data_IF_277370036903
#
_entry.id   IF_277370036903
#
_cell.length_a   1.000
_cell.length_b   1.000
_cell.length_c   1.000
_cell.angle_alpha   90.00
_cell.angle_beta   90.00
_cell.angle_gamma   90.00
#
_symmetry.space_group_name_H-M   'P 1'
#
loop_
_entity.id
_entity.type
_entity.pdbx_description
1 polymer ?
#
# COMPACT_ATOMS: atom_id res chain seq x y z
N UNK A 1 -85.07 6.93 1.33
CA UNK A 1 -86.32 7.86 1.50
C UNK A 1 -85.59 9.05 3.62
N UNK A 2 -86.49 10.14 3.37
CA UNK A 2 -86.08 10.94 4.27
C UNK A 2 -84.63 11.66 3.95
N UNK A 3 -84.74 13.26 2.89
CA UNK A 3 -84.10 14.39 3.98
C UNK A 3 -84.78 14.56 5.26
N UNK A 4 -84.07 15.15 6.05
CA UNK A 4 -84.30 17.14 6.55
C UNK A 4 -82.74 17.48 6.36
N UNK A 5 -82.33 18.86 6.68
CA UNK A 5 -83.03 20.06 6.49
C UNK A 5 -81.85 21.25 6.40
N UNK A 6 -82.24 22.29 5.86
CA UNK A 6 -81.67 23.33 5.32
C UNK A 6 -81.43 24.11 6.52
N UNK A 7 -80.42 24.62 7.19
CA UNK A 7 -80.40 26.46 7.51
C UNK A 7 -78.91 27.37 7.99
N UNK A 8 -79.12 28.45 7.12
CA UNK A 8 -78.93 29.64 7.54
C UNK A 8 -77.10 29.26 7.77
N UNK A 9 -75.97 29.30 6.82
CA UNK A 9 -74.50 30.38 7.38
C UNK A 9 -75.18 31.31 7.23
N UNK A 10 -74.12 31.57 8.24
CA UNK A 10 -73.85 33.29 9.08
C UNK A 10 -72.23 33.38 9.33
N UNK A 11 -71.44 34.15 8.25
CA UNK A 11 -70.01 34.61 7.76
C UNK A 11 -69.57 34.81 9.41
N UNK A 12 -68.22 33.99 9.34
CA UNK A 12 -67.16 34.78 10.39
C UNK A 12 -66.01 34.86 9.90
N UNK A 13 -65.41 35.96 9.08
CA UNK A 13 -64.28 36.58 8.00
C UNK A 13 -62.99 35.46 7.64
N UNK A 14 -62.13 36.45 6.98
CA UNK A 14 -61.41 35.53 6.24
C UNK A 14 -60.26 35.19 7.15
N UNK A 15 -59.30 34.29 7.56
CA UNK A 15 -58.59 33.92 8.51
C UNK A 15 -57.36 34.64 7.91
N UNK A 16 -56.51 35.46 8.33
CA UNK A 16 -55.60 35.95 8.54
C UNK A 16 -54.24 35.14 8.43
N UNK A 17 -54.09 34.26 6.98
CA UNK A 17 -52.68 33.76 7.15
C UNK A 17 -51.50 34.77 7.05
N UNK A 18 -51.21 35.38 8.57
CA UNK A 18 -49.75 36.30 8.73
C UNK A 18 -48.67 35.68 7.93
N UNK A 19 -48.39 36.50 6.83
CA UNK A 19 -46.62 36.38 6.25
C UNK A 19 -46.01 36.52 7.44
N UNK A 20 -44.91 35.63 8.17
CA UNK A 20 -44.06 35.41 8.64
C UNK A 20 -43.53 37.28 8.30
N UNK A 21 -43.39 37.77 9.95
CA UNK A 21 -43.09 39.29 9.82
C UNK A 21 -41.53 39.42 9.34
N UNK A 22 -41.10 40.52 8.33
CA UNK A 22 -39.83 40.51 7.96
C UNK A 22 -38.46 40.13 8.85
N UNK A 23 -38.54 41.02 10.63
CA UNK A 23 -38.20 40.86 11.35
C UNK A 23 -37.89 39.93 11.74
N UNK A 24 -39.01 38.66 12.17
CA UNK A 24 -39.01 37.18 12.56
C UNK A 24 -38.56 36.08 11.87
N UNK A 25 -38.35 36.30 10.07
CA UNK A 25 -37.25 36.12 9.28
C UNK A 25 -35.94 36.41 9.15
N UNK A 26 -35.43 38.07 9.68
CA UNK A 26 -34.27 38.52 9.97
C UNK A 26 -33.34 38.08 11.04
N UNK A 27 -34.14 37.75 12.51
CA UNK A 27 -33.82 37.28 13.25
C UNK A 27 -33.18 35.97 13.55
N UNK A 28 -34.20 35.09 12.68
CA UNK A 28 -33.60 33.12 13.06
C UNK A 28 -32.22 33.40 11.41
N UNK A 29 -32.45 34.02 10.62
CA UNK A 29 -31.41 34.05 9.36
C UNK A 29 -30.10 34.88 10.43
N UNK A 30 -30.33 35.50 11.58
CA UNK A 30 -29.05 35.74 11.93
C UNK A 30 -28.64 35.16 13.31
N UNK A 31 -29.88 34.49 13.43
CA UNK A 31 -29.53 33.17 14.89
C UNK A 31 -28.81 32.23 14.39
N UNK A 32 -29.05 31.52 13.00
CA UNK A 32 -28.79 30.60 12.16
C UNK A 32 -27.88 30.77 12.02
N UNK A 33 -26.97 31.65 11.52
CA UNK A 33 -25.78 32.41 11.08
C UNK A 33 -24.77 32.55 12.15
N UNK A 34 -25.10 32.71 13.68
CA UNK A 34 -24.61 33.19 14.70
C UNK A 34 -24.32 31.48 14.98
N UNK A 35 -25.25 30.52 14.96
CA UNK A 35 -25.22 29.19 15.31
C UNK A 35 -24.01 28.41 14.31
N UNK A 36 -24.52 28.68 12.84
CA UNK A 36 -23.28 27.97 11.84
C UNK A 36 -21.75 28.57 12.37
N UNK A 37 -21.54 29.75 12.48
CA UNK A 37 -20.10 30.26 12.96
C UNK A 37 -19.67 29.60 14.10
N UNK A 38 -20.28 29.33 15.28
CA UNK A 38 -19.80 28.58 16.49
C UNK A 38 -20.18 27.24 16.15
N UNK A 39 -20.61 26.27 14.93
CA UNK A 39 -20.62 25.03 14.76
C UNK A 39 -18.99 25.33 13.75
N UNK A 40 -18.93 26.36 13.13
CA UNK A 40 -17.82 26.11 12.46
C UNK A 40 -16.28 26.22 13.40
N UNK A 41 -16.46 27.20 14.26
CA UNK A 41 -15.39 27.16 15.24
C UNK A 41 -15.04 26.20 15.97
N UNK A 42 -16.06 25.31 16.76
CA UNK A 42 -16.15 24.11 17.37
C UNK A 42 -15.21 23.11 16.08
N UNK A 43 -16.00 22.96 14.88
CA UNK A 43 -15.34 21.91 14.06
C UNK A 43 -13.63 22.34 13.58
N UNK A 44 -13.55 23.96 13.66
CA UNK A 44 -12.13 24.16 13.40
C UNK A 44 -10.97 23.78 14.49
N UNK A 45 -11.65 24.02 15.76
CA UNK A 45 -10.46 23.25 16.78
C UNK A 45 -10.67 22.37 17.36
N UNK A 46 -11.95 21.49 16.67
CA UNK A 46 -11.90 19.83 17.36
C UNK A 46 -10.57 19.57 15.78
N UNK A 47 -10.80 20.14 14.75
CA UNK A 47 -10.10 19.49 13.19
C UNK A 47 -8.52 20.13 13.67
N UNK A 48 -8.19 21.14 13.86
CA UNK A 48 -7.05 21.52 14.30
C UNK A 48 -6.01 21.29 15.27
N UNK A 49 -6.72 21.16 16.44
CA UNK A 49 -6.27 20.46 18.10
C UNK A 49 -5.94 18.94 17.93
N UNK A 50 -4.66 18.16 17.41
CA UNK A 50 -4.42 16.64 17.09
C UNK A 50 -5.25 16.14 18.24
N UNK A 51 -4.87 16.29 19.73
CA UNK A 51 -5.39 15.31 20.63
C UNK A 51 -6.91 15.10 20.35
N UNK A 52 -7.76 16.45 20.12
CA UNK A 52 -9.17 16.50 19.88
C UNK A 52 -9.57 15.47 18.51
N UNK A 53 -9.06 16.13 17.58
CA UNK A 53 -9.24 15.23 16.42
C UNK A 53 -8.80 13.97 16.19
N UNK A 54 -8.25 13.29 16.39
CA UNK A 54 -7.55 11.79 17.01
C UNK A 54 -8.87 11.04 18.16
N UNK A 55 -9.12 11.58 18.59
CA UNK A 55 -10.30 11.00 20.17
C UNK A 55 -11.52 11.64 19.64
N UNK A 56 -12.27 12.47 18.45
CA UNK A 56 -13.50 13.13 18.35
C UNK A 56 -13.79 13.03 17.38
N UNK A 57 -13.47 12.35 16.33
CA UNK A 57 -13.40 12.38 14.61
C UNK A 57 -13.71 10.87 14.57
N UNK A 58 -14.49 10.23 13.97
CA UNK A 58 -14.95 8.68 13.97
C UNK A 58 -14.05 8.27 12.98
N UNK A 59 -13.49 7.29 12.96
CA UNK A 59 -12.62 7.41 11.66
C UNK A 59 -11.08 7.84 11.06
N UNK A 60 -11.08 8.43 12.31
CA UNK A 60 -9.96 8.83 11.74
C UNK A 60 -8.17 8.04 11.09
N UNK A 61 -8.00 8.05 10.09
CA UNK A 61 -6.62 7.34 9.91
C UNK A 61 -5.61 7.53 10.84
N UNK A 62 -4.81 5.82 11.73
CA UNK A 62 -4.04 5.17 12.48
C UNK A 62 -2.69 6.31 11.36
N UNK A 63 -2.62 6.09 10.47
CA UNK A 63 -2.17 7.20 9.29
C UNK A 63 -1.44 8.34 9.81
N UNK A 64 -2.60 9.06 10.22
CA UNK A 64 -3.09 10.63 10.20
C UNK A 64 -2.63 10.80 11.83
N UNK A 65 -2.87 10.04 12.77
CA UNK A 65 -2.52 10.75 13.94
C UNK A 65 -1.50 11.21 14.19
N UNK A 66 -0.26 11.52 13.81
CA UNK A 66 1.05 11.75 14.00
C UNK A 66 1.33 12.88 12.75
N UNK A 67 0.60 13.64 12.69
CA UNK A 67 0.14 14.65 11.17
C UNK A 67 -0.55 15.99 11.83
N UNK A 68 -0.05 16.95 12.10
CA UNK A 68 -0.74 18.55 12.45
C UNK A 68 -2.09 18.35 10.91
N UNK A 69 -3.04 18.64 11.23
CA UNK A 69 -3.97 19.17 10.23
C UNK A 69 -3.56 20.39 9.21
N UNK A 70 -2.65 21.30 9.36
CA UNK A 70 -1.70 21.89 8.51
C UNK A 70 -1.07 20.73 7.52
N UNK A 71 -0.07 20.17 8.24
CA UNK A 71 1.20 19.49 7.29
C UNK A 71 -0.37 18.71 6.49
N UNK A 72 -1.11 18.08 6.68
CA UNK A 72 -2.10 17.25 5.67
C UNK A 72 -2.90 18.17 5.33
N UNK A 73 -3.34 19.40 5.00
CA UNK A 73 -4.01 20.14 4.24
C UNK A 73 -2.71 20.60 3.23
N UNK A 74 -1.47 20.44 3.61
CA UNK A 74 -0.02 20.73 2.55
C UNK A 74 0.00 19.66 2.03
N UNK A 75 0.18 18.58 2.25
CA UNK A 75 0.51 16.99 1.53
C UNK A 75 -0.46 17.39 0.28
N UNK A 76 -1.89 16.95 0.40
CA UNK A 76 -3.18 16.91 0.08
C UNK A 76 -3.15 17.96 -1.32
N UNK A 77 -3.04 19.17 -0.77
CA UNK A 77 -3.03 20.38 -1.55
C UNK A 77 -1.89 20.72 -2.42
N UNK A 78 -0.87 20.53 -2.15
CA UNK A 78 0.44 20.30 -3.01
C UNK A 78 0.94 19.55 -3.63
N UNK A 79 0.01 18.08 -3.71
CA UNK A 79 0.27 17.02 -4.58
C UNK A 79 -0.94 17.30 -5.87
N UNK A 80 -2.37 17.86 -5.64
CA UNK A 80 -2.70 18.06 -6.26
C UNK A 80 -2.74 18.85 -7.66
N UNK A 81 -1.19 19.80 -7.36
CA UNK A 81 -0.66 20.58 -8.51
C UNK A 81 0.20 19.96 -9.10
N UNK A 82 0.65 18.51 -9.08
CA UNK A 82 2.02 17.85 -9.62
C UNK A 82 1.36 17.41 -10.85
N UNK A 83 2.07 18.04 -12.14
CA UNK A 83 1.48 17.58 -13.75
C UNK A 83 2.70 16.40 -14.27
N UNK A 84 2.17 15.49 -14.24
CA UNK A 84 3.08 14.46 -14.26
C UNK A 84 2.61 14.60 -16.00
N UNK A 85 3.91 14.32 -17.01
CA UNK A 85 3.87 14.59 -18.82
C UNK A 85 3.80 12.62 -19.19
N UNK A 86 2.35 12.15 -19.45
CA UNK A 86 1.82 10.85 -19.62
C UNK A 86 1.43 10.51 -20.71
N UNK A 87 2.36 11.42 -22.03
CA UNK A 87 2.87 11.34 -23.39
C UNK A 87 3.64 9.82 -23.54
N UNK A 88 3.66 8.95 -24.24
CA UNK A 88 4.75 8.19 -24.77
C UNK A 88 5.99 8.60 -24.94
N UNK A 89 7.13 8.00 -24.01
CA UNK A 89 7.91 8.49 -24.39
C UNK A 89 8.90 8.38 -26.11
N UNK A 90 9.16 8.99 -26.06
CA UNK A 90 9.67 9.54 -28.46
C UNK A 90 11.01 9.15 -28.21
N UNK A 91 11.66 9.48 -27.01
CA UNK A 91 13.42 9.75 -27.31
C UNK A 91 14.12 8.31 -27.78
N UNK A 92 15.38 8.65 -27.78
CA UNK A 92 16.33 7.02 -27.83
C UNK A 92 16.32 6.51 -26.44
N UNK A 93 16.81 5.02 -26.69
CA UNK A 93 16.68 4.43 -25.52
C UNK A 93 18.03 3.86 -25.69
N UNK A 94 19.21 3.93 -26.60
CA UNK A 94 20.42 3.48 -26.34
C UNK A 94 21.30 3.85 -25.17
N UNK A 95 20.87 5.05 -24.71
CA UNK A 95 21.77 4.77 -23.65
C UNK A 95 21.51 4.09 -21.88
N UNK A 96 19.83 3.86 -22.40
CA UNK A 96 19.56 2.90 -21.45
C UNK A 96 19.97 2.03 -21.48
N UNK A 97 19.58 1.03 -22.59
CA UNK A 97 20.42 -0.77 -22.76
C UNK A 97 21.71 -0.76 -22.88
N UNK A 98 22.53 0.70 -23.00
CA UNK A 98 23.68 0.75 -22.46
C UNK A 98 24.68 0.29 -21.05
N UNK A 99 23.58 1.05 -20.55
CA UNK A 99 23.81 1.07 -19.01
C UNK A 99 23.12 -0.09 -18.20
N UNK A 100 22.01 -0.75 -18.58
CA UNK A 100 21.32 -2.03 -18.27
C UNK A 100 22.41 -3.42 -18.66
N UNK A 101 22.96 -3.32 -19.88
CA UNK A 101 23.72 -4.11 -20.66
C UNK A 101 24.99 -4.44 -19.52
N UNK A 102 25.24 -3.24 -18.29
CA UNK A 102 26.42 -3.40 -17.42
C UNK A 102 25.72 -4.33 -16.40
N UNK A 103 24.48 -4.19 -15.60
CA UNK A 103 24.17 -4.71 -14.73
C UNK A 103 23.36 -6.67 -14.53
N UNK A 104 23.15 -7.16 -14.20
CA UNK A 104 22.56 -8.02 -13.85
C UNK A 104 21.06 -8.03 -14.23
N UNK A 105 20.50 -8.19 -15.14
CA UNK A 105 19.24 -7.83 -15.92
C UNK A 105 18.28 -9.77 -15.46
N UNK A 106 17.13 -10.08 -14.78
CA UNK A 106 16.56 -10.66 -14.49
C UNK A 106 16.15 -11.86 -15.93
N UNK A 107 16.18 -13.07 -16.33
CA UNK A 107 15.73 -13.44 -17.35
C UNK A 107 14.29 -14.57 -16.78
N UNK A 108 13.34 -14.18 -17.89
CA UNK A 108 12.22 -14.77 -17.23
C UNK A 108 11.97 -16.30 -16.96
N UNK A 109 12.70 -17.15 -17.54
CA UNK A 109 13.23 -18.51 -17.29
C UNK A 109 13.95 -18.93 -16.59
N UNK A 110 14.26 -17.87 -16.04
CA UNK A 110 15.14 -18.11 -14.18
C UNK A 110 14.23 -18.00 -12.83
N UNK A 111 12.98 -17.64 -13.35
CA UNK A 111 12.06 -16.89 -12.67
C UNK A 111 11.20 -18.10 -11.29
N UNK A 112 11.39 -18.52 -10.30
CA UNK A 112 11.22 -18.75 -9.57
C UNK A 112 9.20 -19.03 -9.93
N UNK A 113 9.08 -20.41 -9.40
CA UNK A 113 7.15 -20.23 -9.21
C UNK A 113 7.04 -21.41 -8.15
N UNK A 114 6.01 -21.32 -7.69
CA UNK A 114 4.66 -21.82 -6.87
C UNK A 114 3.87 -22.88 -7.42
N UNK A 115 4.39 -24.25 -7.83
CA UNK A 115 3.72 -25.27 -8.58
C UNK A 115 1.98 -25.18 -7.56
N UNK A 116 0.80 -25.50 -8.02
CA UNK A 116 -0.30 -25.64 -7.64
C UNK A 116 -0.48 -27.12 -6.73
N UNK A 117 0.30 -28.48 -8.04
CA UNK A 117 0.06 -29.74 -7.88
C UNK A 117 1.08 -29.89 -6.41
N UNK A 118 1.98 -29.11 -6.22
CA UNK A 118 3.33 -29.17 -5.31
C UNK A 118 2.59 -28.82 -3.92
N UNK A 119 1.95 -27.48 -3.96
CA UNK A 119 0.66 -27.13 -2.46
C UNK A 119 -0.05 -28.68 -2.45
N UNK A 120 -0.91 -28.71 -2.97
CA UNK A 120 -1.86 -30.01 -2.61
C UNK A 120 -0.92 -31.13 -2.32
N UNK A 121 0.22 -31.58 -2.75
CA UNK A 121 0.93 -32.38 -2.26
C UNK A 121 1.25 -32.08 -0.82
N UNK A 122 1.71 -31.00 -0.62
CA UNK A 122 2.08 -30.53 0.80
C UNK A 122 1.04 -30.21 1.91
N UNK A 123 -0.09 -29.75 1.51
CA UNK A 123 -1.18 -29.42 2.32
C UNK A 123 -1.60 -30.88 2.66
N UNK A 124 -1.98 -31.97 2.08
CA UNK A 124 -2.67 -33.31 2.05
C UNK A 124 -1.68 -33.99 3.77
N UNK A 125 -0.63 -33.21 3.75
CA UNK A 125 0.13 -33.39 5.01
C UNK A 125 -0.31 -33.31 6.67
N UNK A 126 -1.07 -32.03 6.28
CA UNK A 126 -1.82 -31.31 7.42
C UNK A 126 -2.90 -31.55 7.54
N UNK A 127 -3.78 -32.77 7.26
CA UNK A 127 -5.01 -32.76 6.85
C UNK A 127 -5.45 -33.42 8.49
N UNK A 128 -4.39 -34.40 8.95
CA UNK A 128 -4.44 -34.65 10.45
C UNK A 128 -4.30 -33.71 11.55
N UNK A 129 -4.00 -32.71 11.21
CA UNK A 129 -2.89 -31.49 11.86
C UNK A 129 -4.29 -30.11 12.28
N UNK A 130 -5.02 -30.13 11.11
CA UNK A 130 -6.06 -29.05 11.19
C UNK A 130 -7.23 -29.43 11.46
N UNK A 131 -8.08 -29.26 11.79
CA UNK A 131 -8.92 -28.88 11.65
C UNK A 131 -9.94 -28.69 10.63
N UNK A 132 -11.77 -28.82 10.29
CA UNK A 132 -12.16 -28.79 8.86
C UNK A 132 -12.25 -27.44 8.38
N UNK A 133 -12.74 -26.23 9.43
CA UNK A 133 -12.45 -24.98 9.11
C UNK A 133 -10.98 -24.76 8.99
N UNK A 134 -10.05 -25.37 9.56
CA UNK A 134 -8.71 -24.76 9.49
C UNK A 134 -8.59 -25.47 7.58
N UNK A 135 -8.32 -26.24 7.55
CA UNK A 135 -8.54 -26.58 6.50
C UNK A 135 -9.17 -25.93 5.16
N UNK A 136 -10.16 -25.24 5.30
CA UNK A 136 -10.59 -24.45 4.48
C UNK A 136 -10.03 -23.29 4.42
N UNK A 137 -10.22 -22.71 5.25
CA UNK A 137 -9.34 -21.19 5.37
C UNK A 137 -7.58 -21.60 4.27
N UNK A 138 -6.72 -22.88 4.81
CA UNK A 138 -5.97 -22.83 3.89
C UNK A 138 -5.83 -22.87 2.27
N UNK A 139 -7.46 -23.16 1.79
CA UNK A 139 -7.62 -23.13 0.21
C UNK A 139 -7.43 -21.40 -0.30
N UNK A 140 -7.44 -20.59 0.84
CA UNK A 140 -7.49 -18.99 0.15
C UNK A 140 -5.47 -18.79 0.39
N UNK A 141 -4.82 -19.96 1.13
CA UNK A 141 -3.05 -19.73 0.59
C UNK A 141 -2.53 -20.37 -0.38
N UNK A 142 -3.66 -20.47 -1.36
CA UNK A 142 -3.20 -21.22 -2.47
C UNK A 142 -2.37 -20.58 -3.52
N UNK A 143 -1.35 -20.89 -4.62
CA UNK A 143 -1.06 -20.01 -4.88
C UNK A 143 -2.25 -19.39 -6.00
N UNK A 144 -2.13 -18.65 -6.78
CA UNK A 144 -3.19 -17.28 -7.08
C UNK A 144 -2.77 -17.05 -8.72
N UNK A 145 -1.80 -17.13 -9.01
CA UNK A 145 -1.18 -17.00 -10.27
C UNK A 145 -0.50 -18.12 -11.12
N UNK A 146 -0.76 -18.77 -12.37
CA UNK A 146 0.45 -19.88 -12.65
C UNK A 146 1.32 -19.58 -12.79
N UNK A 147 2.46 -20.78 -12.95
CA UNK A 147 3.83 -20.41 -13.00
C UNK A 147 4.08 -19.49 -14.40
N UNK A 148 3.34 -19.38 -15.54
CA UNK A 148 3.78 -18.41 -16.63
C UNK A 148 3.04 -16.93 -15.81
N UNK A 149 2.94 -16.79 -15.40
CA UNK A 149 2.11 -15.63 -14.49
C UNK A 149 3.04 -14.88 -13.44
N UNK A 150 3.30 -16.27 -12.72
CA UNK A 150 4.45 -15.84 -11.62
C UNK A 150 5.45 -15.34 -12.33
N UNK A 151 6.24 -15.65 -12.97
CA UNK A 151 7.43 -15.68 -13.86
C UNK A 151 7.18 -14.41 -14.66
N UNK A 152 6.56 -13.86 -15.18
CA UNK A 152 6.21 -12.91 -15.39
C UNK A 152 6.28 -12.01 -14.61
N UNK A 153 5.53 -11.81 -13.32
CA UNK A 153 5.55 -10.79 -12.67
C UNK A 153 6.86 -10.71 -11.97
N UNK A 154 7.52 -11.51 -11.22
CA UNK A 154 8.77 -11.20 -11.20
C UNK A 154 9.88 -11.03 -11.68
N UNK A 155 9.71 -11.57 -13.28
CA UNK A 155 10.35 -11.24 -14.24
C UNK A 155 10.33 -9.21 -14.62
N UNK A 156 8.87 -8.75 -14.52
CA UNK A 156 8.42 -7.34 -14.43
C UNK A 156 8.76 -6.51 -13.60
N UNK A 157 8.95 -7.27 -12.36
CA UNK A 157 9.16 -6.56 -10.68
C UNK A 157 10.67 -6.45 -11.04
N UNK A 158 11.96 -7.77 -11.16
CA UNK A 158 12.86 -7.62 -10.93
C UNK A 158 13.75 -6.77 -11.80
N UNK A 159 13.03 -6.90 -12.95
CA UNK A 159 13.67 -5.80 -13.93
C UNK A 159 13.57 -4.50 -13.69
N UNK A 160 12.01 -3.80 -13.51
CA UNK A 160 12.01 -2.69 -12.37
C UNK A 160 13.00 -2.10 -11.87
N UNK A 161 13.33 -3.14 -10.55
CA UNK A 161 14.15 -2.72 -9.61
C UNK A 161 15.30 -2.45 -9.81
N UNK A 162 15.71 -3.82 -11.10
CA UNK A 162 17.31 -3.37 -11.01
C UNK A 162 17.62 -2.49 -12.08
N UNK A 163 16.35 -1.78 -13.35
CA UNK A 163 16.62 -0.60 -13.92
C UNK A 163 16.80 0.53 -13.27
N UNK A 164 15.86 0.67 -12.20
CA UNK A 164 16.08 2.09 -11.33
C UNK A 164 17.26 2.01 -10.37
N UNK A 165 17.49 1.20 -10.06
CA UNK A 165 18.82 0.95 -8.81
C UNK A 165 19.88 0.90 -10.33
N UNK A 166 19.95 0.75 -11.20
CA UNK A 166 20.91 0.99 -11.99
C UNK A 166 21.39 2.81 -12.84
N UNK A 167 19.65 3.36 -12.57
CA UNK A 167 19.92 4.68 -12.81
C UNK A 167 20.00 5.86 -11.71
N UNK A 168 20.07 5.35 -10.41
CA UNK A 168 20.26 6.10 -9.24
C UNK A 168 18.72 6.78 -8.93
N UNK A 169 18.29 5.62 -9.13
CA UNK A 169 16.76 6.69 -9.31
C UNK A 169 16.49 5.95 -7.59
N UNK A 170 15.38 6.50 -6.29
CA UNK A 170 15.57 6.20 -5.39
C UNK A 170 13.64 5.53 -5.23
N UNK A 171 13.73 4.28 -4.76
CA UNK A 171 12.65 3.60 -4.62
C UNK A 171 12.63 2.47 -3.47
N UNK A 172 11.51 1.95 -2.98
CA UNK A 172 11.56 0.78 -2.10
C UNK A 172 10.39 0.19 -2.75
N UNK A 173 10.38 -1.21 -2.52
CA UNK A 173 9.26 -2.19 -2.53
C UNK A 173 8.15 -1.83 -0.89
N UNK A 174 6.50 -1.82 -0.72
CA UNK A 174 6.30 -1.59 -0.15
C UNK A 174 4.82 -2.93 -0.30
N UNK A 175 3.63 -2.49 0.67
CA UNK A 175 2.89 -3.38 1.17
C UNK A 175 3.02 -4.95 1.24
N UNK A 176 2.50 -5.64 0.41
CA UNK A 176 2.21 -6.68 0.22
C UNK A 176 3.77 -7.51 -0.22
N UNK A 177 4.36 -6.80 -1.34
CA UNK A 177 5.77 -7.13 -1.54
C UNK A 177 6.88 -6.57 -0.44
N UNK A 178 6.66 -5.86 0.41
CA UNK A 178 7.70 -5.86 1.12
C UNK A 178 7.09 -7.17 2.35
N UNK A 179 5.91 -7.44 2.62
CA UNK A 179 5.82 -8.46 3.39
C UNK A 179 6.38 -10.43 2.83
N UNK A 180 5.94 -10.03 1.56
CA UNK A 180 6.97 -11.02 0.65
C UNK A 180 8.19 -10.83 0.78
N UNK A 181 9.15 -9.85 0.58
CA UNK A 181 10.66 -9.82 1.20
C UNK A 181 10.78 -10.20 2.74
N UNK A 182 9.92 -9.53 3.81
CA UNK A 182 9.58 -9.89 4.90
C UNK A 182 10.04 -11.55 5.31
N UNK A 183 9.12 -12.48 4.52
CA UNK A 183 8.45 -13.84 4.69
C UNK A 183 9.31 -14.69 3.73
N UNK A 184 9.26 -14.53 2.77
CA UNK A 184 9.64 -15.22 1.70
C UNK A 184 11.06 -15.32 0.86
N UNK A 185 11.93 -13.67 1.60
CA UNK A 185 12.56 -13.56 0.47
C UNK A 185 12.67 -12.81 -0.90
N UNK A 186 11.15 -12.82 -1.14
CA UNK A 186 10.48 -13.18 -2.71
C UNK A 186 8.52 -12.93 -2.80
N UNK A 187 8.38 -13.52 -3.78
CA UNK A 187 6.78 -13.56 -3.84
C UNK A 187 5.88 -13.50 -2.79
N UNK A 188 4.76 -13.21 -1.97
CA UNK A 188 3.86 -14.15 -1.29
C UNK A 188 3.37 -14.90 -2.40
N UNK A 189 3.08 -16.50 -2.27
CA UNK A 189 2.50 -17.10 -2.79
C UNK A 189 1.31 -16.98 -3.52
N UNK A 190 0.00 -16.98 -2.44
CA UNK A 190 -1.18 -16.32 -2.71
C UNK A 190 -1.43 -15.15 -3.08
N UNK A 191 -0.61 -14.01 -3.61
CA UNK A 191 -0.60 -12.76 -3.84
C UNK A 191 -0.52 -12.74 -5.20
N UNK A 192 -1.30 -11.66 -5.57
CA UNK A 192 -1.53 -11.49 -7.25
C UNK A 192 -0.93 -10.42 -8.03
N UNK A 193 -0.45 -8.98 -7.08
CA UNK A 193 0.56 -7.94 -8.10
C UNK A 193 2.01 -7.09 -7.02
N UNK A 194 2.47 -7.14 -7.39
CA UNK A 194 3.55 -6.21 -6.31
C UNK A 194 3.73 -4.42 -6.57
N UNK A 195 4.06 -4.58 -5.72
CA UNK A 195 4.03 -3.00 -5.52
C UNK A 195 5.61 -2.07 -5.29
N UNK A 196 5.78 -1.06 -5.91
CA UNK A 196 7.20 -0.27 -6.14
C UNK A 196 6.69 1.03 -5.85
N UNK A 197 7.40 1.97 -5.19
CA UNK A 197 7.19 3.39 -4.54
C UNK A 197 8.65 3.69 -5.58
N UNK A 198 8.67 5.01 -6.16
CA UNK A 198 9.89 5.78 -6.82
C UNK A 198 9.22 7.54 -6.38
N UNK A 199 10.89 8.05 -5.82
CA UNK A 199 10.53 9.09 -5.57
C UNK A 199 10.00 10.17 -7.24
N UNK A 200 8.85 10.86 -6.63
CA UNK A 200 8.16 12.00 -7.44
C UNK A 200 8.77 12.49 -7.87
N UNK A 201 9.69 13.28 -7.76
CA UNK A 201 10.70 14.31 -8.27
C UNK A 201 11.57 13.83 -9.69
N UNK A 202 11.73 12.40 -9.63
CA UNK A 202 12.40 11.92 -10.62
C UNK A 202 11.70 10.93 -11.55
N UNK A 203 10.22 11.24 -11.35
CA UNK A 203 9.15 10.95 -12.57
C UNK A 203 9.61 10.85 -13.86
N UNK A 204 10.42 12.21 -14.56
CA UNK A 204 10.58 11.69 -15.83
C UNK A 204 11.75 10.92 -16.19
N UNK A 205 12.84 10.81 -15.66
CA UNK A 205 13.78 9.76 -15.74
C UNK A 205 13.23 8.43 -15.55
N UNK A 206 12.06 8.44 -14.77
CA UNK A 206 11.82 6.98 -14.46
C UNK A 206 10.58 6.32 -15.51
N UNK A 207 10.18 7.89 -16.27
CA UNK A 207 9.60 7.56 -17.51
C UNK A 207 10.29 7.14 -18.69
N UNK A 208 11.44 7.55 -18.40
CA UNK A 208 12.24 7.42 -19.90
C UNK A 208 12.91 5.98 -19.70
N UNK A 209 13.46 5.67 -18.57
CA UNK A 209 14.00 4.70 -18.35
C UNK A 209 12.85 2.81 -18.68
N UNK A 210 11.88 3.48 -17.88
CA UNK A 210 10.70 2.50 -17.34
C UNK A 210 9.90 1.91 -19.21
N UNK A 211 10.21 3.17 -20.02
CA UNK A 211 10.05 3.22 -21.60
C UNK A 211 10.81 2.37 -22.25
N UNK A 212 11.78 1.82 -21.71
CA UNK A 212 13.41 1.45 -22.73
C UNK A 212 13.90 -0.10 -21.98
N UNK A 213 13.30 -0.56 -20.79
CA UNK A 213 13.62 -1.77 -20.65
C UNK A 213 13.03 -2.69 -21.24
N UNK A 214 13.98 -3.76 -22.03
CA UNK A 214 13.39 -4.40 -22.98
C UNK A 214 12.52 -5.53 -22.22
N UNK A 215 11.60 -5.86 -22.90
CA UNK A 215 10.82 -7.02 -23.11
C UNK A 215 9.79 -6.21 -21.54
N UNK A 216 9.71 -4.62 -21.09
CA UNK A 216 8.33 -4.76 -20.61
C UNK A 216 7.53 -3.56 -21.15
N UNK A 217 6.42 -3.18 -21.17
CA UNK A 217 5.87 -2.38 -21.23
C UNK A 217 5.29 -1.22 -20.14
N UNK A 218 5.23 -0.14 -20.48
CA UNK A 218 4.78 0.84 -19.87
C UNK A 218 3.38 1.53 -19.56
N UNK A 219 2.25 1.39 -18.87
CA UNK A 219 1.55 2.51 -18.67
C UNK A 219 1.34 3.48 -17.40
N UNK A 220 1.21 4.57 -18.19
CA UNK A 220 0.66 6.02 -16.83
C UNK A 220 -0.37 6.33 -16.70
N UNK A 221 -1.14 5.44 -15.79
CA UNK A 221 -2.43 5.76 -15.17
C UNK A 221 -2.79 7.71 -14.68
N UNK A 222 -3.46 7.69 -14.52
CA UNK A 222 -4.48 9.52 -14.99
C UNK A 222 -4.30 8.99 -13.16
N UNK A 223 -4.10 8.55 -12.18
CA UNK A 223 -4.50 8.58 -10.44
C UNK A 223 -3.16 8.21 -10.30
N UNK A 224 -2.28 8.87 -11.25
CA UNK A 224 -0.71 8.14 -10.98
C UNK A 224 0.04 6.87 -10.09
N UNK A 225 -0.88 5.84 -10.29
CA UNK A 225 -0.36 4.78 -10.38
C UNK A 225 -0.57 3.91 -11.46
N UNK A 226 1.51 3.59 -11.78
CA UNK A 226 2.13 3.24 -13.79
C UNK A 226 1.98 2.31 -13.65
N UNK A 227 1.77 0.87 -14.33
CA UNK A 227 1.24 -0.24 -14.68
C UNK A 227 3.01 -0.75 -15.33
N UNK A 228 3.50 -1.72 -14.90
CA UNK A 228 4.65 -2.40 -15.71
C UNK A 228 4.59 -3.60 -15.96
N UNK A 229 4.24 -4.41 -17.19
CA UNK A 229 3.91 -5.40 -17.79
C UNK A 229 4.74 -6.11 -18.59
N UNK A 230 5.06 -7.52 -18.70
CA UNK A 230 6.05 -8.14 -19.95
C UNK A 230 5.13 -7.86 -20.89
N UNK A 231 5.90 -7.41 -22.21
CA UNK A 231 5.51 -7.38 -23.40
C UNK A 231 4.84 -8.87 -24.10
N UNK A 232 5.18 -9.71 -23.44
CA UNK A 232 4.86 -11.16 -23.63
C UNK A 232 3.36 -11.42 -22.96
N UNK A 233 3.28 -10.79 -22.25
CA UNK A 233 1.29 -11.34 -20.76
C UNK A 233 -0.09 -10.94 -21.80
N UNK A 234 -0.43 -11.67 -21.13
CA UNK A 234 -1.83 -11.75 -21.88
C UNK A 234 -2.22 -10.18 -21.29
N UNK A 235 -3.16 -9.93 -22.38
CA UNK A 235 -3.95 -8.70 -22.88
C UNK A 235 -5.05 -8.56 -21.37
N UNK A 236 -4.72 -7.71 -20.33
CA UNK A 236 -6.19 -8.18 -19.20
C UNK A 236 -7.14 -7.94 -19.74
N UNK A 237 -8.28 -8.58 -19.19
CA UNK A 237 -9.47 -8.81 -19.66
C UNK A 237 -10.56 -7.76 -19.34
N UNK A 238 -10.99 -6.86 -20.76
CA UNK A 238 -11.66 -5.54 -20.76
C UNK A 238 -10.87 -4.40 -20.83
N UNK A 239 -9.63 -4.64 -20.73
CA UNK A 239 -8.64 -3.64 -21.00
C UNK A 239 -7.99 -3.46 -22.71
N UNK A 240 -7.72 -2.40 -22.90
CA UNK A 240 -7.34 -2.27 -24.32
C UNK A 240 -5.93 -2.15 -24.72
N UNK A 241 -4.60 -1.65 -23.26
CA UNK A 241 -3.38 -1.72 -23.09
C UNK A 241 -3.10 -2.49 -22.41
N UNK A 242 -3.46 -2.88 -20.78
CA UNK A 242 -2.86 -2.74 -19.49
C UNK A 242 -2.78 -4.51 -20.19
N UNK A 243 -1.51 -5.21 -19.52
CA UNK A 243 -1.63 -6.79 -20.06
C UNK A 243 -1.27 -7.32 -18.05
N UNK A 244 -1.90 -8.41 -18.19
CA UNK A 244 -1.75 -9.08 -16.57
C UNK A 244 -0.63 -10.32 -16.45
N UNK A 245 -0.08 -10.15 -15.94
CA UNK A 245 0.60 -9.86 -14.64
C UNK A 245 1.28 -8.80 -14.56
N UNK A 246 1.24 -7.79 -13.78
CA UNK A 246 1.66 -6.33 -13.85
C UNK A 246 2.03 -6.06 -12.35
N UNK A 247 3.13 -5.02 -12.11
CA UNK A 247 3.82 -4.34 -11.62
C UNK A 247 3.02 -2.81 -11.63
N UNK A 248 2.66 -2.80 -9.96
CA UNK A 248 2.10 -1.38 -9.83
C UNK A 248 3.20 -0.51 -9.18
N UNK A 249 3.50 0.38 -9.95
CA UNK A 249 4.28 1.43 -9.97
C UNK A 249 4.03 3.00 -9.35
N UNK A 250 4.20 3.36 -8.18
CA UNK A 250 3.45 4.36 -7.65
C UNK A 250 5.17 5.85 -6.96
N UNK A 251 4.39 6.49 -7.30
CA UNK A 251 5.48 7.86 -6.62
C UNK A 251 4.87 7.96 -5.47
N UNK A 252 6.08 8.43 -4.55
CA UNK A 252 6.25 9.20 -3.10
C UNK A 252 6.64 10.09 -3.01
N UNK A 253 6.78 11.07 -2.33
CA UNK A 253 7.22 12.60 -1.92
C UNK A 253 7.41 12.29 -0.47
N UNK A 254 8.56 13.30 -0.02
CA UNK A 254 8.39 13.16 1.64
C UNK A 254 9.11 14.43 1.82
N UNK A 255 8.89 15.29 3.22
CA UNK A 255 9.69 15.92 3.67
C UNK A 255 10.33 15.77 5.14
N UNK A 256 10.76 16.20 6.26
CA UNK A 256 11.56 16.01 7.36
C UNK A 256 10.74 15.02 8.17
N UNK A 257 9.71 15.64 8.06
CA UNK A 257 8.86 14.10 8.90
C UNK A 257 8.33 12.69 8.37
N UNK A 258 7.71 12.91 7.36
CA UNK A 258 7.04 11.82 6.45
C UNK A 258 7.55 11.39 5.23
N UNK A 259 6.90 10.31 4.83
CA UNK A 259 7.02 9.73 3.44
C UNK A 259 5.37 9.58 3.01
N UNK A 260 4.91 10.06 1.96
CA UNK A 260 3.78 9.89 1.09
C UNK A 260 3.44 9.56 0.28
N UNK A 261 2.69 8.51 -0.59
CA UNK A 261 2.41 8.19 -1.56
C UNK A 261 1.41 9.64 -2.50
N UNK A 262 1.88 9.65 -3.71
CA UNK A 262 1.39 11.20 -4.58
C UNK A 262 0.08 10.47 -4.72
N UNK A 263 -0.53 9.31 -5.05
CA UNK A 263 -1.32 8.55 -5.57
C UNK A 263 -2.69 9.25 -4.34
N UNK A 264 -3.57 9.71 -4.52
CA UNK A 264 -4.42 10.44 -3.49
C UNK A 264 -5.27 9.60 -2.32
N UNK A 265 -5.20 7.95 -3.21
CA UNK A 265 -6.29 6.88 -2.79
C UNK A 265 -5.51 6.32 -1.19
N UNK A 266 -3.86 6.36 -1.53
CA UNK A 266 -2.90 5.45 -1.26
C UNK A 266 -2.79 6.10 0.14
N UNK A 267 -2.66 7.49 0.30
CA UNK A 267 -2.42 8.14 1.26
C UNK A 267 -2.79 7.41 2.82
N UNK A 268 -4.03 6.96 2.54
CA UNK A 268 -4.81 6.71 4.29
C UNK A 268 -4.14 5.02 4.14
N UNK A 269 -3.28 4.93 3.41
CA UNK A 269 -2.79 3.41 2.89
C UNK A 269 -1.34 3.47 3.87
N UNK A 270 -0.58 3.79 3.17
CA UNK A 270 1.01 4.06 2.86
C UNK A 270 1.92 5.63 3.35
N UNK A 271 1.29 6.26 4.05
CA UNK A 271 2.01 7.32 4.57
C UNK A 271 2.69 6.95 6.03
N UNK A 272 3.72 7.20 5.98
CA UNK A 272 4.66 6.90 6.84
C UNK A 272 6.02 7.91 7.46
N UNK A 273 6.15 7.75 9.11
CA UNK A 273 7.49 8.30 9.23
C UNK A 273 8.60 8.28 8.50
N UNK A 274 9.21 9.26 7.66
CA UNK A 274 10.38 8.99 6.95
C UNK A 274 11.56 8.49 7.77
N UNK A 275 11.60 8.62 8.92
CA UNK A 275 12.94 7.84 9.58
C UNK A 275 12.59 6.10 9.50
N UNK A 276 11.03 5.69 9.01
CA UNK A 276 10.92 4.45 8.91
C UNK A 276 10.85 3.85 7.81
N UNK A 277 11.17 4.90 6.48
CA UNK A 277 11.38 4.28 5.14
C UNK A 277 12.91 5.00 4.61
N UNK A 278 13.10 6.15 5.12
CA UNK A 278 14.66 6.88 4.55
C UNK A 278 15.58 6.95 5.23
N UNK A 279 16.93 7.04 5.07
CA UNK A 279 17.08 6.13 3.62
C UNK A 279 16.71 4.81 3.60
N UNK A 280 16.73 4.40 2.66
CA UNK A 280 16.39 2.54 2.24
C UNK A 280 17.12 2.35 2.75
N UNK A 281 17.34 0.30 3.40
CA UNK A 281 17.68 -0.60 3.08
C UNK A 281 18.16 -1.26 2.25
N UNK A 282 18.90 -2.00 2.08
CA UNK A 282 19.38 -3.22 0.91
C UNK A 282 18.86 -4.40 1.46
N UNK A 283 17.62 -5.46 0.45
CA UNK A 283 17.41 -6.69 1.24
C UNK A 283 17.79 -7.65 -0.29
N UNK A 284 16.65 -8.28 -0.13
CA UNK A 284 17.08 -9.33 -1.18
C UNK A 284 15.36 -9.95 -1.42
N UNK A 285 15.54 -10.12 -3.01
CA UNK A 285 14.32 -10.93 -3.34
C UNK A 285 14.51 -11.49 -4.83
N UNK A 286 13.92 -12.83 -4.14
CA UNK A 286 14.79 -13.85 -5.26
C UNK A 286 15.96 -13.72 -5.74
N UNK A 287 16.42 -13.50 -5.20
CA UNK A 287 18.00 -13.33 -5.28
C UNK A 287 19.09 -12.20 -6.14
N UNK A 288 17.51 -11.72 -5.68
CA UNK A 288 17.95 -10.17 -6.41
C UNK A 288 18.37 -8.78 -5.17
N UNK A 289 18.97 -8.36 -5.57
CA UNK A 289 19.35 -6.97 -4.69
C UNK A 289 18.14 -5.62 -5.01
N UNK A 290 17.05 -5.61 -3.97
CA UNK A 290 15.89 -4.90 -3.88
C UNK A 290 16.57 -3.40 -2.81
N UNK A 291 15.71 -2.61 -3.58
CA UNK A 291 15.64 -1.57 -2.19
C UNK A 291 14.35 -1.30 -1.36
N UNK A 292 14.02 -1.40 -0.16
CA UNK A 292 13.29 -2.05 1.13
C UNK A 292 13.58 -0.55 2.22
N UNK A 293 12.27 -0.16 3.26
CA UNK A 293 12.59 0.50 3.78
C UNK A 293 13.85 0.14 4.94
N UNK A 294 13.69 1.41 5.44
CA UNK A 294 14.96 1.21 6.34
C UNK A 294 14.85 0.83 7.89
N UNK A 295 13.61 0.81 8.04
CA UNK A 295 12.62 -0.09 9.23
C UNK A 295 11.59 -0.89 8.90
N UNK A 296 11.82 -2.32 8.09
CA UNK A 296 10.84 -2.72 7.38
C UNK A 296 9.80 -3.06 8.37
N UNK A 297 10.51 -4.23 9.38
CA UNK A 297 9.39 -4.29 10.42
C UNK A 297 8.34 -3.45 10.86
N UNK A 298 8.96 -2.54 11.38
CA UNK A 298 7.75 -0.98 11.87
C UNK A 298 6.96 -0.81 11.10
N UNK A 299 7.12 -0.90 9.67
CA UNK A 299 6.52 -0.47 8.75
C UNK A 299 5.70 -1.40 8.70
N UNK A 300 5.80 -2.50 8.30
CA UNK A 300 4.73 -3.87 8.43
C UNK A 300 4.10 -3.74 9.40
N UNK A 301 4.53 -3.89 11.09
CA UNK A 301 3.87 -4.13 12.07
C UNK A 301 2.80 -2.76 12.76
N UNK A 302 2.91 -1.88 11.82
CA UNK A 302 2.11 -0.62 11.90
C UNK A 302 1.17 -1.15 10.57
N UNK A 303 1.32 -1.62 9.82
CA UNK A 303 0.00 -1.82 8.40
C UNK A 303 -0.74 -3.11 8.79
N UNK A 304 -0.21 -4.04 8.95
CA UNK A 304 -0.79 -5.84 8.92
C UNK A 304 -0.26 -5.87 10.53
N UNK A 305 0.03 -5.68 11.73
CA UNK A 305 0.22 -6.47 13.02
C UNK A 305 1.50 -7.38 12.78
N UNK A 306 1.32 -8.77 13.59
CA UNK A 306 2.41 -9.53 14.24
C UNK A 306 2.68 -10.23 12.72
N UNK A 307 3.41 -9.49 11.97
CA UNK A 307 3.67 -9.98 10.22
C UNK A 307 4.59 -11.65 10.17
N UNK A 308 5.14 -11.73 11.56
CA UNK A 308 6.14 -13.10 12.12
C UNK A 308 5.17 -14.13 12.03
N UNK A 309 4.01 -13.94 12.99
CA UNK A 309 2.99 -14.84 13.31
C UNK A 309 1.72 -14.97 12.50
N UNK A 310 1.43 -14.12 11.96
CA UNK A 310 -0.10 -14.24 11.24
C UNK A 310 -0.05 -13.90 9.86
N UNK A 311 -0.73 -15.04 8.71
CA UNK A 311 -1.01 -15.02 7.71
C UNK A 311 -2.22 -14.16 7.07
N UNK A 312 -2.34 -13.58 6.17
CA UNK A 312 -3.47 -12.67 5.72
C UNK A 312 -3.85 -13.23 4.66
N UNK A 313 -4.77 -13.36 3.81
CA UNK A 313 -5.72 -13.66 2.80
C UNK A 313 -5.33 -12.35 1.88
N UNK A 314 -5.60 -12.44 0.35
CA UNK A 314 -5.76 -10.96 -0.20
C UNK A 314 -6.54 -10.16 0.28
N UNK A 315 -6.49 -8.78 -0.44
CA UNK A 315 -7.24 -7.94 0.38
C UNK A 315 -8.35 -7.07 -1.25
N UNK A 316 -7.92 -7.70 -2.20
CA UNK A 316 -7.94 -7.18 -3.34
C UNK A 316 -7.73 -8.50 -4.42
N UNK A 317 -8.48 -8.68 -5.28
CA UNK A 317 -8.25 -9.23 -6.34
C UNK A 317 -8.05 -9.08 -7.57
N UNK A 318 -6.90 -8.97 -7.75
CA UNK A 318 -6.58 -7.86 -8.83
C UNK A 318 -6.74 -8.09 -10.35
N UNK A 319 -6.62 -9.51 -10.76
CA UNK A 319 -7.24 -9.78 -11.69
C UNK A 319 -9.05 -9.79 -12.03
N UNK A 320 -9.64 -9.55 -11.11
CA UNK A 320 -11.07 -10.14 -10.71
C UNK A 320 -11.36 -8.49 -10.46
N UNK A 321 -10.78 -7.21 -10.65
CA UNK A 321 -11.11 -6.17 -9.90
C UNK A 321 -11.85 -5.66 -8.62
N UNK A 322 -12.03 -7.09 -7.98
CA UNK A 322 -12.46 -7.05 -6.63
C UNK A 322 -11.76 -6.66 -5.03
N UNK A 323 -12.52 -6.23 -4.74
CA UNK A 323 -12.39 -5.74 -3.04
C UNK A 323 -12.78 -6.92 -2.38
N UNK A 324 -12.11 -7.37 -1.82
CA UNK A 324 -12.39 -8.48 -0.60
C UNK A 324 -12.97 -7.81 0.39
N UNK A 325 -14.46 -7.92 0.50
CA UNK A 325 -15.24 -7.71 1.68
C UNK A 325 -14.52 -7.88 2.98
N UNK A 326 -14.60 -7.46 4.32
CA UNK A 326 -13.85 -7.58 5.44
C UNK A 326 -14.34 -9.14 5.76
N UNK A 327 -15.42 -9.30 5.58
CA UNK A 327 -15.83 -10.49 6.31
C UNK A 327 -15.35 -11.60 5.78
N UNK A 328 -14.80 -12.03 4.47
CA UNK A 328 -14.62 -12.81 3.66
C UNK A 328 -12.90 -12.88 3.77
N UNK A 329 -12.02 -11.69 4.36
CA UNK A 329 -11.06 -11.55 4.44
C UNK A 329 -10.15 -12.73 6.03
N UNK A 330 -9.61 -13.81 5.36
CA UNK A 330 -8.95 -14.84 6.14
C UNK A 330 -8.16 -14.60 7.09
N UNK A 331 -7.70 -15.46 7.74
CA UNK A 331 -6.53 -14.99 8.89
C UNK A 331 -6.32 -16.87 9.51
N UNK A 332 -4.82 -17.03 9.42
CA UNK A 332 -4.43 -18.31 10.09
C UNK A 332 -2.88 -17.70 10.52
N UNK A 333 -2.81 -18.48 11.50
CA UNK A 333 -1.24 -18.62 11.91
C UNK A 333 0.05 -18.70 10.45
N UNK A 334 0.76 -18.25 10.72
CA UNK A 334 1.74 -18.74 9.50
C UNK A 334 2.50 -20.22 9.75
N UNK A 335 2.59 -20.81 10.99
CA UNK A 335 3.00 -21.84 11.13
C UNK A 335 3.05 -23.04 9.98
N UNK A 336 1.39 -23.21 10.01
CA UNK A 336 0.95 -24.53 8.88
C UNK A 336 1.78 -24.19 7.74
N UNK A 337 1.47 -23.10 7.31
CA UNK A 337 2.24 -22.47 5.94
C UNK A 337 3.40 -22.51 5.81
N UNK A 338 4.18 -22.49 6.93
CA UNK A 338 5.83 -23.04 7.19
C UNK A 338 5.98 -24.19 6.73
N UNK A 339 5.44 -25.22 6.24
CA UNK A 339 5.47 -26.45 6.42
C UNK A 339 4.79 -26.51 4.61
N UNK A 340 4.28 -25.52 4.03
CA UNK A 340 4.16 -25.86 2.18
C UNK A 340 5.14 -25.01 1.98
N UNK A 341 5.60 -23.51 2.09
CA UNK A 341 6.65 -22.44 1.43
C UNK A 341 7.70 -22.51 2.35
N UNK A 342 8.25 -21.82 1.83
CA UNK A 342 9.86 -21.28 2.22
C UNK A 342 9.85 -20.10 3.12
N UNK A 343 9.80 -20.55 4.03
CA UNK A 343 10.37 -18.91 5.46
C UNK A 343 10.99 -18.35 5.88
N UNK A 344 11.34 -17.21 5.64
CA UNK A 344 12.63 -16.66 6.08
C UNK A 344 12.68 -16.81 7.80
N UNK A 345 14.06 -17.06 8.09
CA UNK A 345 13.81 -17.11 9.89
C UNK A 345 15.05 -16.22 9.56
N UNK A 346 14.98 -15.01 11.04
CA UNK A 346 15.87 -14.30 11.30
C UNK A 346 16.67 -14.41 12.61
N UNK A 347 17.85 -14.58 12.76
CA UNK A 347 18.72 -14.34 13.82
C UNK A 347 18.52 -13.02 14.57
N UNK A 348 19.12 -13.33 15.74
CA UNK A 348 19.28 -11.99 16.62
C UNK A 348 20.47 -11.10 15.64
N UNK A 349 20.19 -9.51 16.17
CA UNK A 349 21.10 -8.76 15.22
C UNK A 349 22.28 -8.85 16.00
N UNK A 350 23.89 -9.10 15.39
CA UNK A 350 24.97 -9.16 15.93
C UNK A 350 25.27 -7.51 17.07
N UNK A 351 25.59 -7.93 17.64
CA UNK A 351 25.75 -6.85 19.21
C UNK A 351 26.85 -5.90 18.36
N UNK A 352 27.79 -6.45 17.67
CA UNK A 352 28.61 -5.07 17.58
C UNK A 352 28.80 -4.40 16.22
N UNK A 353 28.13 -5.18 15.15
CA UNK A 353 27.42 -5.22 13.62
C UNK A 353 26.35 -4.29 13.43
N UNK A 354 25.54 -4.77 14.08
CA UNK A 354 24.09 -4.71 13.89
C UNK A 354 23.61 -5.50 12.92
N UNK A 355 24.26 -6.36 12.35
CA UNK A 355 23.91 -7.07 11.52
C UNK A 355 22.96 -8.79 11.66
N UNK A 356 21.54 -8.58 10.96
CA UNK A 356 21.03 -10.02 11.06
C UNK A 356 21.14 -10.64 9.97
N UNK A 357 21.58 -12.00 10.36
CA UNK A 357 21.26 -13.27 9.82
C UNK A 357 19.94 -13.58 9.29
N UNK A 358 19.79 -13.69 7.65
CA UNK A 358 18.25 -14.25 7.47
C UNK A 358 18.47 -15.80 6.96
N UNK A 359 17.86 -16.85 6.68
CA UNK A 359 17.99 -18.03 6.43
C UNK A 359 16.49 -18.01 5.59
N UNK A 360 16.10 -18.58 4.37
CA UNK A 360 15.28 -18.68 3.89
C UNK A 360 15.48 -20.47 4.00
N UNK A 361 13.93 -20.69 4.99
CA UNK A 361 13.91 -22.46 5.29
C UNK A 361 12.67 -22.91 4.93
N UNK A 362 13.13 -23.95 4.15
CA UNK A 362 12.23 -24.84 3.72
C UNK A 362 12.10 -26.03 4.22
N UNK A 363 11.20 -26.60 4.98
CA UNK A 363 11.18 -28.37 5.08
C UNK A 363 12.46 -28.17 5.67
N UNK A 364 12.78 -27.57 6.74
CA UNK A 364 14.24 -27.71 7.95
C UNK A 364 15.26 -27.89 6.99
N UNK A 365 15.06 -27.51 5.83
CA UNK A 365 16.71 -27.06 5.03
C UNK A 365 16.85 -25.75 4.88
N UNK A 366 17.84 -25.22 4.78
CA UNK A 366 18.66 -23.48 4.66
C UNK A 366 18.73 -23.92 3.23
N UNK A 367 17.89 -22.83 2.51
CA UNK A 367 17.59 -22.61 0.84
C UNK A 367 18.87 -21.37 0.98
N UNK A 368 19.16 -20.90 1.48
CA UNK A 368 19.74 -19.21 1.34
C UNK A 368 19.81 -18.53 2.64
N UNK A 369 21.03 -17.98 2.83
CA UNK A 369 21.71 -16.91 3.35
C UNK A 369 21.72 -15.75 3.07
N UNK A 370 21.43 -14.93 3.84
CA UNK A 370 21.39 -13.32 3.73
C UNK A 370 21.87 -12.42 4.82
N UNK A 371 22.83 -11.26 4.90
CA UNK A 371 22.84 -10.83 6.20
C UNK A 371 22.44 -9.39 5.56
N UNK A 372 21.44 -8.69 6.49
CA UNK A 372 20.68 -7.87 6.39
C UNK A 372 21.50 -6.65 7.54
N UNK A 373 21.17 -5.28 6.94
CA UNK A 373 21.59 -4.42 8.03
C UNK A 373 20.25 -3.56 7.92
N UNK A 374 19.52 -3.40 9.08
CA UNK A 374 18.27 -2.76 9.19
C UNK A 374 19.01 -1.05 10.09
N UNK A 375 18.37 -0.06 9.79
CA UNK A 375 18.38 1.19 10.98
C UNK A 375 17.88 0.98 11.78
N UNK A 376 18.59 0.74 12.42
CA UNK A 376 18.52 0.68 14.08
C UNK A 376 17.77 2.47 14.66
N UNK A 377 16.77 2.92 15.24
CA UNK A 377 17.03 3.71 16.43
C UNK A 377 18.10 3.48 17.00
N UNK A 378 19.24 4.54 17.52
CA UNK A 378 20.02 5.04 18.71
C UNK A 378 18.78 5.16 19.58
N UNK A 379 17.95 3.68 20.32
CA UNK A 379 16.83 4.24 21.88
C UNK A 379 17.80 3.66 22.15
N UNK A 380 18.61 4.79 23.34
CA UNK A 380 19.44 4.37 24.34
C UNK A 380 20.66 5.70 24.26
N UNK A 381 20.23 6.42 24.20
CA UNK A 381 20.89 7.72 24.68
C UNK A 381 20.58 8.09 25.58
N UNK A 382 21.14 7.82 27.02
CA UNK A 382 21.40 8.27 28.55
C UNK A 382 20.79 9.53 27.95
N UNK A 383 20.08 10.51 28.61
CA UNK A 383 20.16 11.77 28.80
C UNK A 383 20.97 11.98 30.02
N UNK A 384 22.80 12.10 29.71
CA UNK A 384 23.57 12.05 30.75
C UNK A 384 23.22 13.69 31.25
N UNK A 385 22.29 13.57 32.31
CA UNK A 385 22.61 14.96 33.40
C UNK A 385 24.03 14.73 33.78
N UNK A 386 24.80 15.62 33.23
CA UNK A 386 26.06 16.02 33.87
C UNK A 386 25.73 17.67 34.24
N UNK A 387 25.77 17.46 35.59
CA UNK A 387 26.07 18.67 36.15
C UNK A 387 27.68 19.23 36.14
N UNK A 388 28.08 20.44 36.50
CA UNK A 388 29.12 21.24 36.46
C UNK A 388 28.99 22.18 35.32
N UNK A 389 29.35 23.53 35.26
CA UNK A 389 29.32 24.46 36.84
C UNK A 389 28.71 25.62 36.24
#
# INVERSE_FOLDING_TARGET
MTMPWKSSKKDLGPSTRSRPGRLRVFWTKHKLGARLKVLFFITAIIMFVRPLRNNLVPGWPDMFRDLSTFNLIRIYVGDVFINIDRSPYTGSCEDVHRRLAKVRMPKIEDMHFYDLKEWYSRSASLKGSLSKEELAILEDFKPSLTPIEQQQLLFAMLSTTQALAAFNISYYISEGSLIGYWRHHGFIPWDDDVDILFDAAQWPLVKKVMSCVPGLELYMGWDRMWKVYPSSAALWTGEKQIRFPFVDLFMFNYDEGHVWPVCMWMKTDAMMPRKWILPTAKGVFEGYPVSIPGQPHKNLNFHYGDVDKDCYSRIFYRRERMLVPVIDRTHMPCEPLKKIYPFVQRGKPDLKTGIVTEQLVEAQRVLSVFNATYHRNKAGGEESIKQRT
#
